data_IF_439584546429
#
_entry.id   IF_439584546429
#
_cell.length_a   1.000
_cell.length_b   1.000
_cell.length_c   1.000
_cell.angle_alpha   90.00
_cell.angle_beta   90.00
_cell.angle_gamma   90.00
#
_symmetry.space_group_name_H-M   'P 1'
#
loop_
_entity.id
_entity.type
_entity.pdbx_description
1 polymer ?
#
# COMPACT_ATOMS: atom_id res chain seq x y z
N UNK A 1 3.81 12.62 -6.90
CA UNK A 1 3.84 11.73 -6.48
C UNK A 1 4.61 10.58 -7.20
N UNK A 2 5.32 9.86 -6.75
CA UNK A 2 6.05 8.86 -6.99
C UNK A 2 5.50 7.27 -6.64
N UNK A 3 5.25 6.60 -7.93
CA UNK A 3 4.20 5.64 -8.04
C UNK A 3 5.12 4.13 -7.41
N UNK A 4 6.33 4.29 -8.00
CA UNK A 4 7.71 3.33 -7.57
C UNK A 4 7.74 3.22 -6.52
N UNK A 5 8.54 4.27 -5.98
CA UNK A 5 8.63 5.08 -4.19
C UNK A 5 7.82 4.51 -3.49
N UNK A 6 6.50 4.59 -3.93
CA UNK A 6 5.33 4.32 -3.15
C UNK A 6 5.30 2.67 -3.00
N UNK A 7 5.33 2.26 -4.14
CA UNK A 7 5.30 0.48 -4.04
C UNK A 7 6.94 0.20 -3.13
N UNK A 8 7.24 0.59 -3.00
CA UNK A 8 8.64 0.39 -2.49
C UNK A 8 8.63 0.13 -1.07
N UNK A 9 7.82 1.47 -0.37
CA UNK A 9 7.45 1.87 0.91
C UNK A 9 6.66 0.60 1.19
N UNK A 10 5.36 0.35 0.58
CA UNK A 10 3.99 -0.54 0.73
C UNK A 10 4.69 -1.94 0.81
N UNK A 11 5.83 -2.59 0.37
CA UNK A 11 6.95 -3.56 0.26
C UNK A 11 7.35 -3.95 1.43
N UNK A 12 8.16 -2.63 1.72
CA UNK A 12 8.93 -2.91 3.15
C UNK A 12 7.82 -2.68 4.41
N UNK A 13 6.60 -1.57 4.51
CA UNK A 13 5.88 -2.01 5.65
C UNK A 13 5.26 -3.22 5.40
N UNK A 14 5.08 -4.04 4.52
CA UNK A 14 4.08 -5.57 4.41
C UNK A 14 5.00 -6.06 5.24
N UNK A 15 6.21 -6.60 4.98
CA UNK A 15 7.05 -6.93 5.76
C UNK A 15 6.99 -8.79 5.14
N UNK A 16 6.69 -9.84 6.49
CA UNK A 16 6.78 -11.10 6.37
C UNK A 16 5.38 -11.48 5.85
N UNK A 17 4.15 -10.47 5.73
CA UNK A 17 2.91 -10.68 5.31
C UNK A 17 3.31 -11.07 4.20
N UNK A 18 1.85 -11.96 3.89
CA UNK A 18 1.19 -12.12 2.63
C UNK A 18 1.11 -11.49 2.17
N UNK A 19 0.39 -10.97 0.51
CA UNK A 19 -0.60 -10.19 -0.53
C UNK A 19 -1.45 -10.39 0.31
N UNK A 20 -1.95 -11.53 0.39
CA UNK A 20 -3.21 -12.37 0.42
C UNK A 20 -3.75 -11.95 1.78
N UNK A 21 -2.99 -11.88 2.56
CA UNK A 21 -3.65 -11.21 4.23
C UNK A 21 -4.27 -9.96 4.17
N UNK A 22 -2.78 -9.28 3.51
CA UNK A 22 -3.29 -7.73 3.52
C UNK A 22 -4.06 -7.14 3.08
N UNK A 23 -4.26 -7.89 1.66
CA UNK A 23 -5.26 -7.36 1.03
C UNK A 23 -6.62 -7.82 1.40
N UNK A 24 -6.55 -8.91 2.20
CA UNK A 24 -7.95 -9.83 2.67
C UNK A 24 -8.58 -8.81 3.96
N UNK A 25 -7.50 -7.88 4.48
CA UNK A 25 -7.22 -7.61 5.76
C UNK A 25 -8.11 -5.99 5.42
N UNK A 26 -7.50 -5.38 3.77
CA UNK A 26 -7.81 -3.74 3.42
C UNK A 26 -9.49 -3.96 2.33
N UNK A 27 -9.51 -5.14 2.52
CA UNK A 27 -10.81 -5.47 1.71
C UNK A 27 -10.77 -5.03 -0.01
N UNK A 28 -9.46 -5.65 -0.39
CA UNK A 28 -8.67 -4.94 -1.70
C UNK A 28 -8.65 -6.55 -2.70
N UNK A 29 -8.62 -6.22 -3.64
CA UNK A 29 -7.86 -7.76 -4.23
C UNK A 29 -6.41 -8.21 -4.13
N UNK A 30 -6.09 -9.56 -4.37
CA UNK A 30 -4.62 -9.83 -4.03
C UNK A 30 -3.88 -8.54 -5.56
N UNK A 31 -4.39 -8.74 -6.54
CA UNK A 31 -4.57 -8.03 -7.74
C UNK A 31 -4.10 -6.84 -7.90
N UNK A 32 -4.80 -5.95 -6.69
CA UNK A 32 -4.55 -4.12 -6.72
C UNK A 32 -3.39 -4.16 -5.95
N UNK A 33 -3.28 -4.89 -4.43
CA UNK A 33 -2.14 -4.78 -4.16
C UNK A 33 -1.22 -4.68 -4.68
N UNK A 34 -1.06 -6.06 -5.32
CA UNK A 34 0.49 -6.31 -6.42
C UNK A 34 0.37 -4.69 -7.46
N UNK A 35 -0.91 -4.86 -7.76
CA UNK A 35 -0.40 -3.73 -8.37
C UNK A 35 0.42 -2.26 -8.15
N UNK A 36 -0.56 -1.82 -6.66
CA UNK A 36 0.22 -1.09 -5.97
C UNK A 36 1.92 -0.69 -5.74
N UNK A 37 2.08 -2.50 -4.94
CA UNK A 37 3.27 -2.28 -4.81
C UNK A 37 4.29 -2.46 -5.94
N UNK A 38 4.11 -3.19 -7.13
CA UNK A 38 5.06 -2.78 -8.19
C UNK A 38 4.96 -0.84 -9.16
N UNK A 39 4.00 -0.65 -8.41
CA UNK A 39 4.04 0.81 -8.63
C UNK A 39 3.18 1.20 -10.14
N UNK A 40 2.30 0.21 -10.35
CA UNK A 40 1.89 0.30 -11.89
C UNK A 40 0.44 1.31 -11.65
N UNK A 41 0.37 1.43 -10.11
CA UNK A 41 -1.13 2.26 -10.05
C UNK A 41 -0.98 2.84 -8.87
N UNK A 42 -1.48 4.14 -8.17
CA UNK A 42 -1.95 4.14 -7.05
C UNK A 42 -3.06 4.34 -6.20
N UNK A 43 -2.86 3.84 -5.45
CA UNK A 43 -4.76 3.62 -4.70
C UNK A 43 -5.16 4.85 -4.43
N UNK A 44 -6.62 4.78 -4.47
CA UNK A 44 -7.51 5.91 -4.13
C UNK A 44 -7.92 6.30 -2.75
N UNK A 45 -7.67 7.31 -2.46
CA UNK A 45 -7.97 8.02 -1.38
C UNK A 45 -8.45 6.81 0.23
N UNK A 46 -9.74 6.14 -0.08
CA UNK A 46 -10.01 5.38 1.11
C UNK A 46 -8.98 4.22 0.92
N UNK A 47 -8.52 3.66 -0.12
CA UNK A 47 -7.32 2.47 0.32
C UNK A 47 -6.36 2.72 1.06
N UNK A 48 -5.85 4.02 0.66
CA UNK A 48 -4.93 4.83 1.34
C UNK A 48 -4.81 5.01 2.58
N UNK A 49 -6.17 5.65 3.15
CA UNK A 49 -6.25 5.97 4.24
C UNK A 49 -6.31 4.48 5.36
N UNK A 50 -6.89 3.07 4.45
CA UNK A 50 -6.50 1.92 5.42
C UNK A 50 -5.71 1.45 5.12
N UNK A 51 -4.91 1.39 4.32
CA UNK A 51 -2.99 0.78 4.31
C UNK A 51 -2.56 1.24 5.23
N UNK A 52 -2.50 2.73 5.41
CA UNK A 52 -1.81 3.85 6.19
C UNK A 52 -2.29 3.10 7.93
N UNK A 53 -3.32 3.08 8.28
CA UNK A 53 -4.06 2.62 9.09
C UNK A 53 -3.29 1.02 9.67
N UNK A 54 -3.59 0.52 8.38
CA UNK A 54 -3.25 -0.84 8.46
C UNK A 54 -1.67 -1.06 9.03
N UNK A 55 -0.59 -0.25 8.46
CA UNK A 55 0.65 -0.30 8.69
C UNK A 55 0.87 0.86 10.22
N UNK A 56 -0.09 1.08 10.41
CA UNK A 56 0.20 1.90 11.80
C UNK A 56 1.09 3.07 11.42
N UNK A 57 0.87 3.80 10.21
CA UNK A 57 1.57 5.29 10.05
C UNK A 57 0.78 6.23 9.27
N UNK A 58 0.97 7.16 8.66
CA UNK A 58 -0.10 8.35 8.05
C UNK A 58 0.03 7.77 6.70
N UNK A 59 -0.52 8.29 5.80
CA UNK A 59 -0.84 8.68 4.52
C UNK A 59 0.56 9.51 3.98
N UNK A 60 0.54 10.83 5.03
CA UNK A 60 1.73 11.74 4.34
C UNK A 60 3.00 10.52 4.61
N UNK A 61 3.27 9.95 5.45
CA UNK A 61 4.76 9.00 4.93
C UNK A 61 4.63 8.15 3.87
N UNK A 62 3.34 7.51 3.75
CA UNK A 62 3.77 6.13 2.33
C UNK A 62 3.49 7.21 1.13
N UNK A 63 2.77 8.16 0.62
CA UNK A 63 1.94 8.44 -0.64
C UNK A 63 2.73 9.59 -0.74
N UNK A 64 3.12 10.59 0.19
CA UNK A 64 3.48 12.22 -0.03
C UNK A 64 4.91 12.64 0.31
N UNK A 65 5.58 11.64 0.75
CA UNK A 65 6.81 11.85 1.65
C UNK A 65 7.91 11.50 0.12
N UNK A 66 9.08 12.53 -0.11
CA UNK A 66 9.80 12.44 -0.67
C UNK A 66 11.12 12.40 -0.40
#
# INVERSE_FOLDING_TARGET
MNKQEIGKRLIALRGNRTQEEVARLNHISVSALGMYERGERVPRDEIKLSLAKFYDTTVQSIFYAE
#
